data_IF_298680066459
#
_entry.id   IF_298680066459
#
_cell.length_a   1.000
_cell.length_b   1.000
_cell.length_c   1.000
_cell.angle_alpha   90.00
_cell.angle_beta   90.00
_cell.angle_gamma   90.00
#
_symmetry.space_group_name_H-M   'P 1'
#
loop_
_entity.id
_entity.type
_entity.pdbx_description
1 polymer ?
#
# COMPACT_ATOMS: atom_id res chain seq x y z
N UNK A 1 -28.39 49.93 -41.59
CA UNK A 1 -29.17 48.56 -42.35
C UNK A 1 -28.08 47.45 -43.01
N UNK A 2 -27.63 48.10 -44.34
CA UNK A 2 -26.73 47.55 -45.38
C UNK A 2 -25.23 47.01 -44.98
N UNK A 3 -25.18 47.79 -44.17
CA UNK A 3 -23.78 47.42 -43.41
C UNK A 3 -23.58 45.89 -42.26
N UNK A 4 -25.10 46.12 -41.06
CA UNK A 4 -25.09 45.20 -40.15
C UNK A 4 -25.70 43.92 -41.57
N UNK A 5 -26.30 43.83 -42.48
CA UNK A 5 -26.86 42.77 -43.40
C UNK A 5 -25.36 42.26 -43.93
N UNK A 6 -24.28 43.16 -44.51
CA UNK A 6 -22.98 42.07 -45.22
C UNK A 6 -22.08 41.79 -43.41
N UNK A 7 -22.33 42.27 -42.10
CA UNK A 7 -21.52 41.76 -41.25
C UNK A 7 -21.92 40.56 -40.84
N UNK A 8 -22.99 40.31 -40.86
CA UNK A 8 -24.47 39.11 -40.52
C UNK A 8 -23.58 38.15 -41.60
N UNK A 9 -23.79 38.56 -42.70
CA UNK A 9 -23.55 37.39 -44.32
C UNK A 9 -21.90 37.20 -44.15
N UNK A 10 -21.28 38.12 -43.85
CA UNK A 10 -19.70 37.29 -43.70
C UNK A 10 -19.46 36.53 -41.93
N UNK A 11 -20.45 36.53 -40.77
CA UNK A 11 -20.18 36.20 -39.84
C UNK A 11 -20.87 33.91 -40.36
N UNK A 12 -21.73 34.29 -41.11
CA UNK A 12 -22.59 33.40 -41.81
C UNK A 12 -21.66 32.10 -42.74
N UNK A 13 -20.89 33.13 -43.30
CA UNK A 13 -19.78 32.36 -44.48
C UNK A 13 -18.74 31.72 -43.77
N UNK A 14 -18.27 32.38 -42.59
CA UNK A 14 -17.40 32.05 -41.34
C UNK A 14 -17.76 30.74 -40.79
N UNK A 15 -19.04 31.00 -40.47
CA UNK A 15 -19.53 29.69 -39.34
C UNK A 15 -19.78 28.58 -40.49
N UNK A 16 -20.18 28.58 -42.04
CA UNK A 16 -20.54 27.56 -43.04
C UNK A 16 -19.25 27.05 -42.81
N UNK A 17 -17.88 27.73 -43.04
CA UNK A 17 -16.88 27.57 -43.53
C UNK A 17 -16.08 26.29 -42.41
N UNK A 18 -16.53 26.85 -40.81
CA UNK A 18 -16.02 26.35 -39.98
C UNK A 18 -16.39 25.01 -39.23
N UNK A 19 -17.97 25.26 -39.63
CA UNK A 19 -18.86 23.48 -39.95
C UNK A 19 -18.49 22.72 -41.20
N UNK A 20 -18.08 22.98 -41.60
CA UNK A 20 -17.29 22.01 -43.02
C UNK A 20 -16.17 21.66 -42.83
N UNK A 21 -15.40 22.03 -41.73
CA UNK A 21 -14.24 21.06 -41.27
C UNK A 21 -14.70 19.71 -41.54
N UNK A 22 -14.63 19.39 -42.47
CA UNK A 22 -14.74 17.23 -42.21
C UNK A 22 -13.96 17.07 -40.94
N UNK A 23 -14.59 15.81 -40.55
CA UNK A 23 -14.47 15.10 -39.57
C UNK A 23 -12.86 14.90 -39.52
N UNK A 24 -11.29 15.26 -39.15
CA UNK A 24 -10.94 14.65 -39.70
C UNK A 24 -10.03 12.96 -39.66
N UNK A 25 -9.86 12.70 -40.81
CA UNK A 25 -9.52 11.14 -41.00
C UNK A 25 -9.36 10.86 -39.62
N UNK A 26 -8.12 10.89 -39.09
CA UNK A 26 -7.61 10.44 -38.05
C UNK A 26 -8.61 10.24 -36.96
N UNK A 27 -10.12 10.92 -36.52
CA UNK A 27 -10.96 11.52 -35.56
C UNK A 27 -11.93 10.08 -35.84
N UNK A 28 -12.42 9.73 -36.79
CA UNK A 28 -13.22 8.61 -37.48
C UNK A 28 -12.16 7.13 -37.31
N UNK A 29 -10.93 7.33 -37.79
CA UNK A 29 -10.13 6.32 -37.29
C UNK A 29 -10.02 5.78 -35.57
N UNK A 30 -9.67 6.72 -35.15
CA UNK A 30 -9.78 6.43 -33.87
C UNK A 30 -11.25 6.30 -33.15
N UNK A 31 -12.77 7.05 -33.51
CA UNK A 31 -13.64 6.28 -33.10
C UNK A 31 -13.81 5.02 -33.27
N UNK A 32 -13.84 4.28 -34.31
CA UNK A 32 -13.60 3.33 -35.22
C UNK A 32 -12.82 2.39 -34.06
N UNK A 33 -11.84 2.52 -33.69
CA UNK A 33 -10.87 1.91 -33.27
C UNK A 33 -11.54 1.47 -31.63
N UNK A 34 -11.83 2.75 -31.06
CA UNK A 34 -11.92 3.11 -29.46
C UNK A 34 -13.97 2.09 -29.68
N UNK A 35 -14.47 2.02 -30.84
CA UNK A 35 -15.62 1.64 -31.02
C UNK A 35 -15.18 -0.14 -30.86
N UNK A 36 -14.00 -0.78 -31.25
CA UNK A 36 -13.72 -2.14 -31.57
C UNK A 36 -13.18 -2.58 -30.06
N UNK A 37 -12.05 -1.31 -29.71
CA UNK A 37 -12.03 -1.70 -28.17
C UNK A 37 -13.10 -1.93 -27.38
N UNK A 38 -13.93 -1.02 -27.31
CA UNK A 38 -15.51 -1.52 -26.60
C UNK A 38 -16.15 -2.99 -26.62
N UNK A 39 -16.14 -3.07 -27.99
CA UNK A 39 -16.77 -4.38 -28.50
C UNK A 39 -15.62 -5.51 -27.52
N UNK A 40 -14.64 -5.51 -27.67
CA UNK A 40 -13.74 -6.73 -27.27
C UNK A 40 -13.85 -6.34 -26.09
N UNK A 41 -14.10 -5.62 -25.33
CA UNK A 41 -14.38 -5.45 -23.79
C UNK A 41 -14.99 -6.12 -23.52
N UNK A 42 -15.92 -5.30 -23.98
CA UNK A 42 -17.99 -6.03 -23.81
C UNK A 42 -17.84 -7.90 -23.36
N UNK A 43 -17.50 -8.25 -24.87
CA UNK A 43 -16.84 -9.45 -25.11
C UNK A 43 -16.16 -10.68 -24.03
N UNK A 44 -14.80 -10.11 -23.49
CA UNK A 44 -13.98 -10.22 -22.72
C UNK A 44 -14.75 -10.39 -21.16
N UNK A 45 -15.42 -9.34 -20.81
CA UNK A 45 -16.00 -9.13 -19.93
C UNK A 45 -17.38 -10.08 -19.64
N UNK A 46 -18.25 -10.65 -20.65
CA UNK A 46 -19.09 -11.60 -20.77
C UNK A 46 -18.85 -13.42 -20.48
N UNK A 47 -17.46 -13.24 -21.35
CA UNK A 47 -16.51 -14.46 -21.26
C UNK A 47 -16.27 -15.01 -20.01
N UNK A 48 -15.76 -13.98 -19.12
CA UNK A 48 -15.39 -14.00 -17.57
C UNK A 48 -16.55 -14.20 -17.05
N UNK A 49 -17.47 -13.42 -16.97
CA UNK A 49 -18.54 -13.63 -16.28
C UNK A 49 -19.62 -15.34 -16.03
N UNK A 50 -19.54 -15.42 -17.97
CA UNK A 50 -19.46 -17.11 -18.42
C UNK A 50 -18.90 -18.19 -17.66
N UNK A 51 -17.26 -18.25 -17.42
CA UNK A 51 -16.49 -19.05 -16.79
C UNK A 51 -16.57 -18.91 -15.10
N UNK A 52 -17.11 -17.29 -14.50
CA UNK A 52 -17.59 -17.46 -12.86
C UNK A 52 -19.01 -17.82 -12.91
N UNK A 53 -19.75 -18.00 -13.86
CA UNK A 53 -20.86 -18.26 -13.93
C UNK A 53 -20.83 -19.96 -13.21
N UNK A 54 -19.94 -20.50 -14.39
CA UNK A 54 -20.15 -21.75 -14.14
C UNK A 54 -19.32 -22.28 -13.15
N UNK A 55 -18.03 -21.76 -12.57
CA UNK A 55 -17.57 -22.09 -11.32
C UNK A 55 -18.48 -22.05 -10.22
N UNK A 56 -19.39 -20.85 -9.86
CA UNK A 56 -20.23 -20.89 -9.59
C UNK A 56 -21.52 -21.87 -9.02
N UNK A 57 -21.85 -22.54 -10.50
CA UNK A 57 -22.71 -23.31 -10.88
C UNK A 57 -22.64 -24.89 -10.42
N UNK A 58 -21.06 -25.02 -10.20
CA UNK A 58 -20.85 -26.32 -9.90
C UNK A 58 -21.02 -26.99 -9.01
N UNK A 59 -22.24 -27.31 -8.26
CA UNK A 59 -22.27 -28.43 -7.44
C UNK A 59 -22.36 -30.04 -7.36
N UNK A 60 -21.38 -30.23 -8.10
CA UNK A 60 -20.66 -31.34 -8.78
C UNK A 60 -19.10 -31.44 -7.83
N UNK A 61 -18.72 -32.48 -7.45
CA UNK A 61 -17.20 -32.94 -6.65
C UNK A 61 -16.17 -33.01 -8.17
N UNK A 62 -15.93 -31.90 -8.78
CA UNK A 62 -14.76 -31.38 -9.45
C UNK A 62 -13.49 -32.00 -8.68
N UNK A 63 -12.51 -32.83 -9.11
CA UNK A 63 -11.48 -32.72 -9.20
C UNK A 63 -10.57 -31.89 -9.24
N UNK A 64 -9.67 -31.68 -7.83
CA UNK A 64 -8.76 -30.62 -7.30
C UNK A 64 -7.96 -30.39 -8.32
N UNK A 65 -7.86 -30.93 -9.50
CA UNK A 65 -7.02 -30.84 -10.85
C UNK A 65 -7.35 -30.09 -11.62
N UNK A 66 -8.51 -30.08 -11.97
CA UNK A 66 -9.26 -29.37 -12.92
C UNK A 66 -9.74 -27.79 -12.49
N UNK A 67 -9.58 -27.95 -10.98
CA UNK A 67 -10.44 -26.45 -9.98
C UNK A 67 -8.91 -25.48 -10.50
N UNK A 68 -7.89 -26.24 -10.43
CA UNK A 68 -6.79 -25.61 -10.61
C UNK A 68 -6.24 -25.04 -11.83
N UNK A 69 -6.27 -25.95 -12.75
CA UNK A 69 -6.34 -25.75 -14.25
C UNK A 69 -7.46 -24.85 -14.65
N UNK A 70 -9.06 -24.50 -14.56
CA UNK A 70 -9.47 -23.73 -14.57
C UNK A 70 -9.22 -22.31 -14.04
N UNK A 71 -8.48 -22.14 -12.47
CA UNK A 71 -8.12 -21.21 -12.13
C UNK A 71 -6.77 -20.31 -12.71
N UNK A 72 -6.08 -21.40 -13.26
CA UNK A 72 -4.53 -20.92 -13.80
C UNK A 72 -5.24 -20.25 -15.52
N UNK A 73 -6.40 -20.85 -15.92
CA UNK A 73 -6.79 -20.47 -17.45
C UNK A 73 -7.52 -19.38 -17.10
N UNK A 74 -8.48 -18.85 -16.05
CA UNK A 74 -8.87 -17.73 -15.34
C UNK A 74 -7.71 -16.95 -14.99
N UNK A 75 -6.91 -17.23 -14.51
CA UNK A 75 -5.31 -16.02 -14.27
C UNK A 75 -4.71 -15.93 -15.79
N UNK A 76 -4.32 -16.51 -16.20
CA UNK A 76 -3.61 -16.61 -17.12
C UNK A 76 -4.64 -15.13 -18.34
N UNK A 77 -6.06 -15.34 -18.64
CA UNK A 77 -6.54 -15.19 -19.46
C UNK A 77 -6.88 -13.65 -18.74
N UNK A 78 -6.61 -13.20 -17.37
CA UNK A 78 -7.00 -11.93 -16.26
C UNK A 78 -5.20 -11.42 -16.56
N UNK A 79 -4.32 -11.83 -16.63
CA UNK A 79 -2.99 -11.52 -17.08
C UNK A 79 -2.53 -11.12 -17.94
N UNK A 80 -3.01 -11.93 -19.07
CA UNK A 80 -2.92 -11.33 -20.70
C UNK A 80 -4.01 -10.76 -21.30
N UNK A 81 -4.06 -9.56 -20.98
CA UNK A 81 -4.87 -8.43 -21.76
C UNK A 81 -4.36 -8.58 -23.03
N UNK A 82 -4.38 -9.55 -24.05
CA UNK A 82 -3.81 -9.85 -25.31
C UNK A 82 -5.16 -8.87 -26.06
N UNK A 83 -4.29 -7.50 -26.35
CA UNK A 83 -5.03 -6.54 -27.36
C UNK A 83 -5.77 -5.22 -26.66
N UNK A 84 -5.21 -4.48 -25.39
CA UNK A 84 -6.18 -3.51 -24.59
C UNK A 84 -5.76 -2.79 -24.10
N UNK A 85 -4.21 -2.50 -24.17
CA UNK A 85 -3.44 -1.22 -23.75
C UNK A 85 -2.90 -0.72 -25.67
N UNK A 86 -4.08 0.09 -25.89
CA UNK A 86 -3.58 1.26 -27.08
C UNK A 86 -2.68 1.80 -26.45
N UNK A 87 -1.22 0.91 -26.52
CA UNK A 87 0.25 1.96 -25.98
C UNK A 87 0.24 2.85 -27.11
N UNK A 88 -0.20 4.25 -26.90
CA UNK A 88 0.52 5.19 -26.30
C UNK A 88 2.06 5.29 -26.44
N UNK A 89 2.45 5.35 -27.62
CA UNK A 89 4.17 4.54 -27.18
C UNK A 89 4.50 5.58 -26.14
N UNK A 90 5.22 4.92 -25.11
CA UNK A 90 6.41 5.33 -23.98
C UNK A 90 6.83 4.45 -22.79
N UNK A 91 6.23 3.45 -22.92
CA UNK A 91 5.88 2.09 -22.07
C UNK A 91 7.15 1.59 -21.84
N UNK A 92 8.49 2.04 -21.17
CA UNK A 92 9.58 1.38 -21.14
C UNK A 92 9.63 0.00 -20.04
N UNK A 93 9.32 -1.01 -20.85
CA UNK A 93 9.81 -2.30 -20.03
C UNK A 93 11.44 -2.25 -19.38
N UNK A 94 12.35 -1.29 -19.33
CA UNK A 94 13.56 -1.38 -18.94
C UNK A 94 12.98 -0.81 -17.38
N UNK A 95 13.96 -1.07 -16.44
CA UNK A 95 14.18 -0.56 -15.48
C UNK A 95 14.77 0.72 -15.29
N UNK A 96 14.10 1.79 -14.70
CA UNK A 96 14.99 2.95 -14.23
C UNK A 96 15.67 3.00 -13.69
N UNK A 97 16.93 3.74 -14.09
CA UNK A 97 18.00 4.10 -13.36
C UNK A 97 17.56 4.70 -11.91
N UNK A 98 18.62 4.09 -10.54
CA UNK A 98 18.40 4.11 -9.18
C UNK A 98 18.28 5.60 -8.97
N UNK A 99 19.00 6.59 -9.87
CA UNK A 99 19.57 7.65 -8.98
C UNK A 99 17.93 8.59 -9.77
N UNK A 100 17.51 8.63 -10.97
CA UNK A 100 16.38 9.07 -11.64
C UNK A 100 15.08 9.02 -10.44
N UNK A 101 14.88 7.74 -10.01
CA UNK A 101 13.91 7.00 -8.89
C UNK A 101 13.89 7.82 -7.46
N UNK A 102 15.46 8.02 -7.32
CA UNK A 102 16.07 8.68 -6.05
C UNK A 102 15.35 10.05 -6.20
N UNK A 103 15.98 10.44 -7.19
CA UNK A 103 15.87 12.41 -7.63
C UNK A 103 14.17 12.59 -7.67
N UNK A 104 13.23 12.08 -7.87
CA UNK A 104 11.79 11.92 -8.20
C UNK A 104 11.20 11.83 -6.68
N UNK A 105 11.89 11.20 -5.94
CA UNK A 105 11.09 10.94 -4.95
C UNK A 105 11.83 12.44 -3.87
N UNK A 106 13.04 12.45 -4.11
CA UNK A 106 13.61 14.01 -3.75
C UNK A 106 13.02 15.24 -3.92
N UNK A 107 12.20 15.27 -5.18
CA UNK A 107 11.78 16.69 -5.63
C UNK A 107 10.45 16.35 -5.07
N UNK A 108 9.70 15.43 -4.72
CA UNK A 108 8.28 15.35 -4.03
C UNK A 108 8.70 15.99 -2.39
N UNK A 109 9.83 15.29 -1.53
CA UNK A 109 10.32 15.51 -0.01
C UNK A 109 10.22 17.25 -0.23
N UNK A 110 11.30 17.65 -1.35
CA UNK A 110 11.82 19.37 -1.66
C UNK A 110 10.53 20.01 -1.31
N UNK A 111 9.72 19.87 -1.88
CA UNK A 111 8.52 20.63 -1.77
C UNK A 111 7.95 20.46 -0.68
N UNK A 112 7.86 19.25 0.01
CA UNK A 112 6.94 19.09 1.53
C UNK A 112 7.57 20.14 1.98
N UNK A 113 8.86 20.06 1.87
CA UNK A 113 10.29 20.74 3.34
C UNK A 113 10.20 22.00 3.02
N UNK A 114 9.93 22.37 1.69
CA UNK A 114 9.94 24.09 1.11
C UNK A 114 8.89 24.92 2.02
N UNK A 115 7.35 23.85 1.55
CA UNK A 115 6.18 24.68 2.56
C UNK A 115 6.46 24.60 3.73
N UNK A 116 6.87 23.87 4.31
CA UNK A 116 7.00 23.66 6.12
C UNK A 116 7.85 24.91 6.32
N UNK A 117 8.94 24.71 5.63
CA UNK A 117 9.71 25.83 6.00
C UNK A 117 9.18 27.66 5.97
N UNK A 118 8.39 27.60 4.78
CA UNK A 118 7.99 28.96 4.36
C UNK A 118 6.80 29.01 5.39
N UNK A 119 5.61 28.37 5.21
CA UNK A 119 4.70 28.23 6.17
C UNK A 119 4.71 29.05 8.04
N UNK A 120 5.87 27.87 8.38
CA UNK A 120 6.77 27.77 9.10
C UNK A 120 6.96 29.42 9.37
N UNK A 121 7.49 29.95 8.84
CA UNK A 121 8.26 31.66 8.75
C UNK A 121 7.28 32.12 8.75
N UNK A 122 6.16 32.17 7.80
CA UNK A 122 5.22 33.02 7.68
C UNK A 122 4.04 32.99 9.47
N UNK A 123 3.58 32.39 9.49
CA UNK A 123 3.32 31.52 10.80
C UNK A 123 3.53 32.25 11.84
N UNK A 124 5.23 32.28 12.05
CA UNK A 124 5.98 33.38 13.17
C UNK A 124 6.19 34.31 12.92
N UNK A 125 5.71 34.89 11.81
CA UNK A 125 5.88 36.34 11.65
C UNK A 125 4.32 36.95 12.10
N UNK A 126 3.05 36.19 11.39
CA UNK A 126 1.95 36.30 11.83
C UNK A 126 1.52 36.36 13.50
N UNK A 127 2.15 35.28 14.34
CA UNK A 127 2.35 35.70 15.70
C UNK A 127 2.74 36.96 16.33
N UNK A 128 3.93 37.81 15.70
CA UNK A 128 4.56 38.93 15.96
C UNK A 128 3.78 39.85 15.78
N UNK A 129 2.90 39.70 14.71
CA UNK A 129 2.53 40.91 13.91
C UNK A 129 1.43 41.29 14.39
N UNK A 130 0.31 40.51 15.34
CA UNK A 130 -0.78 40.31 15.44
C UNK A 130 -1.49 41.40 16.62
N UNK A 131 -0.69 41.92 17.07
CA UNK A 131 -1.20 42.96 18.14
C UNK A 131 -0.97 44.60 17.29
N UNK A 132 0.47 44.00 16.52
CA UNK A 132 0.73 45.77 15.99
C UNK A 132 -0.16 46.08 14.69
N UNK A 133 -0.26 45.16 14.18
CA UNK A 133 -1.40 45.52 12.10
C UNK A 133 -2.08 44.19 11.76
N UNK A 134 -3.65 44.15 12.10
CA UNK A 134 -4.26 43.69 11.30
C UNK A 134 -4.09 43.31 10.19
N UNK A 135 -4.30 44.39 9.48
CA UNK A 135 -4.09 43.78 7.68
C UNK A 135 -2.47 43.37 7.85
N UNK A 136 -1.64 43.11 8.22
CA UNK A 136 -0.48 42.49 8.03
C UNK A 136 -0.58 41.07 8.13
N UNK A 137 -1.74 40.70 9.26
CA UNK A 137 -1.67 39.53 9.51
C UNK A 137 -2.87 38.76 8.72
N UNK A 138 -3.76 39.91 8.36
CA UNK A 138 -4.81 39.28 6.79
C UNK A 138 -3.85 38.60 5.64
N UNK A 139 -3.07 39.54 5.42
CA UNK A 139 -2.04 39.27 3.93
C UNK A 139 -1.41 38.32 4.28
N UNK A 140 -1.17 37.84 5.09
CA UNK A 140 0.21 36.80 5.56
C UNK A 140 -0.84 35.54 5.94
N UNK A 141 -2.01 35.97 6.13
CA UNK A 141 -2.99 34.56 6.08
C UNK A 141 -3.35 34.17 4.51
N UNK A 142 -3.90 35.03 3.68
CA UNK A 142 -3.82 34.56 2.29
C UNK A 142 -2.62 34.61 1.62
N UNK A 143 -1.26 34.54 1.93
CA UNK A 143 0.05 34.29 1.56
C UNK A 143 -0.18 32.62 1.94
N UNK A 144 -0.47 32.22 3.20
CA UNK A 144 -0.61 30.91 3.32
C UNK A 144 -1.68 30.30 2.60
N UNK A 145 -2.67 30.51 2.69
CA UNK A 145 -3.72 30.22 1.85
C UNK A 145 -3.37 29.97 0.16
N UNK A 146 -3.17 30.51 -0.57
CA UNK A 146 -2.51 31.06 -1.79
C UNK A 146 -1.41 29.91 -2.12
N UNK A 147 -0.67 29.88 -1.32
CA UNK A 147 0.73 29.04 -0.88
C UNK A 147 0.23 27.79 -0.94
N UNK A 148 -0.40 27.20 0.03
CA UNK A 148 -1.02 26.02 0.18
C UNK A 148 -1.35 25.00 -0.94
N UNK A 149 -2.30 26.26 -1.71
CA UNK A 149 -2.62 25.58 -3.24
C UNK A 149 -1.53 25.13 -4.22
N UNK A 150 -0.91 26.15 -4.42
CA UNK A 150 0.64 26.05 -4.98
C UNK A 150 1.26 24.99 -4.48
N UNK A 151 1.78 24.48 -3.39
CA UNK A 151 2.22 22.84 -3.21
C UNK A 151 1.61 22.43 -3.63
N UNK A 152 -0.06 22.18 -3.28
CA UNK A 152 -0.98 20.81 -3.82
C UNK A 152 -0.83 20.83 -5.52
N UNK A 153 -0.89 21.80 -5.90
CA UNK A 153 -0.43 21.77 -7.71
C UNK A 153 1.40 20.67 -7.88
N UNK A 154 2.28 21.31 -7.39
CA UNK A 154 3.44 20.77 -7.54
C UNK A 154 2.93 19.33 -7.12
N UNK A 155 2.64 19.21 -5.92
CA UNK A 155 2.57 17.49 -5.59
C UNK A 155 2.23 16.72 -6.65
N UNK A 156 0.89 17.53 -7.22
CA UNK A 156 -0.19 16.63 -8.22
C UNK A 156 0.66 16.42 -9.43
N UNK A 157 1.33 17.38 -9.78
CA UNK A 157 2.59 17.00 -10.89
C UNK A 157 3.63 16.09 -10.77
N UNK A 158 4.17 16.18 -9.59
CA UNK A 158 5.78 15.39 -9.21
C UNK A 158 4.84 13.98 -8.90
N UNK A 159 3.25 13.50 -8.37
CA UNK A 159 2.82 12.67 -8.43
C UNK A 159 2.65 11.75 -9.77
N UNK A 160 1.97 13.26 -10.82
CA UNK A 160 1.62 12.31 -12.32
C UNK A 160 2.96 12.28 -12.89
N UNK A 161 4.07 12.88 -12.96
CA UNK A 161 5.62 12.21 -12.88
C UNK A 161 5.54 10.68 -13.15
N UNK A 162 5.32 10.09 -11.48
CA UNK A 162 4.92 8.40 -12.03
C UNK A 162 4.11 8.15 -12.75
N UNK A 163 3.26 8.14 -13.64
CA UNK A 163 2.31 7.78 -14.36
C UNK A 163 2.58 8.34 -16.02
N UNK A 164 2.96 9.67 -16.07
CA UNK A 164 3.77 9.63 -17.49
C UNK A 164 5.21 9.42 -17.85
N UNK A 165 6.02 8.66 -16.84
CA UNK A 165 7.64 8.61 -17.48
C UNK A 165 7.77 7.53 -18.15
N UNK A 166 6.78 6.48 -18.52
CA UNK A 166 6.90 5.74 -18.78
C UNK A 166 7.32 4.47 -18.13
N UNK A 167 7.56 4.55 -16.39
CA UNK A 167 7.73 3.50 -15.97
C UNK A 167 7.00 2.75 -15.12
N UNK A 168 5.71 3.32 -15.22
CA UNK A 168 4.23 2.94 -14.49
C UNK A 168 4.03 1.14 -14.60
N UNK A 169 4.36 0.88 -15.29
CA UNK A 169 4.10 -0.30 -15.75
C UNK A 169 5.27 -1.49 -15.03
N UNK A 170 6.35 -1.26 -15.27
CA UNK A 170 7.69 -2.05 -14.90
C UNK A 170 7.50 -1.33 -12.95
N UNK A 171 7.22 -0.44 -12.68
CA UNK A 171 7.03 -0.64 -11.17
C UNK A 171 5.73 -1.42 -10.66
N UNK A 172 5.00 -1.66 -11.48
CA UNK A 172 3.75 -2.77 -10.89
C UNK A 172 4.06 -4.10 -10.90
N UNK A 173 4.64 -4.37 -12.12
CA UNK A 173 5.85 -5.71 -12.78
C UNK A 173 6.06 -5.79 -11.28
N UNK A 174 7.53 -5.01 -11.51
CA UNK A 174 8.81 -5.67 -10.31
C UNK A 174 7.93 -5.43 -8.63
N UNK A 175 6.51 -4.77 -8.60
CA UNK A 175 6.58 -4.93 -7.40
C UNK A 175 5.86 -6.07 -7.07
N UNK A 176 5.02 -6.35 -7.75
CA UNK A 176 4.77 -8.04 -7.75
C UNK A 176 5.35 -9.19 -7.56
N UNK A 177 6.26 -9.18 -8.24
CA UNK A 177 7.67 -9.74 -8.96
C UNK A 177 8.69 -10.40 -7.60
N UNK A 178 9.01 -8.98 -7.00
CA UNK A 178 9.95 -8.70 -5.88
C UNK A 178 9.28 -9.27 -4.68
N UNK A 179 7.76 -9.49 -4.23
CA UNK A 179 7.20 -9.69 -3.41
C UNK A 179 6.49 -11.21 -3.20
N UNK A 180 6.68 -11.87 -4.74
CA UNK A 180 6.62 -13.15 -4.88
C UNK A 180 7.87 -13.80 -4.64
N UNK A 181 8.79 -13.49 -4.98
CA UNK A 181 10.16 -13.78 -4.69
C UNK A 181 10.39 -13.91 -3.11
N UNK A 182 10.51 -13.00 -2.42
CA UNK A 182 10.50 -13.22 -1.20
C UNK A 182 9.33 -14.25 -0.07
N UNK A 183 8.46 -14.30 -0.38
CA UNK A 183 7.30 -14.69 -0.18
C UNK A 183 7.61 -16.29 -0.23
N UNK A 184 8.20 -16.85 -1.79
CA UNK A 184 8.47 -17.92 -1.83
C UNK A 184 9.96 -18.71 -1.12
N UNK A 185 10.99 -17.67 -1.04
CA UNK A 185 12.06 -17.65 0.18
C UNK A 185 11.71 -17.85 1.20
N UNK A 186 10.11 -17.40 1.33
CA UNK A 186 9.96 -17.82 3.18
C UNK A 186 9.37 -18.99 3.22
N UNK A 187 8.55 -19.34 2.59
CA UNK A 187 7.62 -20.41 2.10
C UNK A 187 8.70 -22.27 2.19
N UNK A 188 9.94 -21.69 0.88
CA UNK A 188 10.87 -22.75 0.95
C UNK A 188 11.25 -22.82 2.29
N UNK A 189 11.98 -21.71 2.90
CA UNK A 189 12.39 -21.94 4.50
C UNK A 189 11.55 -22.67 5.26
N UNK A 190 10.32 -22.17 5.04
CA UNK A 190 9.60 -22.90 6.76
C UNK A 190 9.23 -24.04 6.41
N UNK A 191 9.20 -24.69 5.16
CA UNK A 191 8.45 -25.70 4.74
C UNK A 191 9.50 -26.88 4.48
N UNK A 192 10.06 -27.05 5.27
CA UNK A 192 12.00 -28.57 4.75
C UNK A 192 10.58 -29.48 4.36
N UNK A 193 11.37 -30.50 3.78
CA UNK A 193 10.80 -32.18 3.14
C UNK A 193 10.78 -33.02 5.05
N UNK A 194 11.65 -32.63 5.32
CA UNK A 194 12.30 -33.39 6.48
C UNK A 194 12.73 -32.20 8.31
N UNK A 195 11.36 -32.54 9.16
CA UNK A 195 11.44 -31.91 9.31
C UNK A 195 11.99 -31.98 10.73
N UNK A 196 12.69 -32.89 11.13
CA UNK A 196 13.44 -33.56 12.38
C UNK A 196 14.89 -33.55 12.03
N UNK A 197 15.12 -33.25 11.02
CA UNK A 197 16.71 -33.15 10.85
C UNK A 197 16.87 -31.12 10.46
N UNK A 198 15.53 -30.10 10.18
CA UNK A 198 16.00 -29.52 9.49
C UNK A 198 16.07 -28.29 11.07
N UNK A 199 17.03 -27.79 10.65
CA UNK A 199 17.94 -26.14 11.59
C UNK A 199 16.37 -25.66 11.98
N UNK A 200 16.28 -25.13 13.26
CA UNK A 200 15.14 -24.92 13.65
C UNK A 200 15.30 -23.36 14.78
N UNK A 201 14.49 -22.37 14.37
CA UNK A 201 14.56 -21.18 15.88
C UNK A 201 13.32 -21.18 16.20
N UNK A 202 13.33 -21.09 17.58
CA UNK A 202 12.16 -21.01 18.41
C UNK A 202 12.01 -19.69 18.59
N UNK A 203 10.93 -19.46 18.21
CA UNK A 203 10.40 -18.01 19.35
C UNK A 203 8.84 -18.09 20.29
N UNK A 204 9.08 -17.95 20.90
CA UNK A 204 8.43 -17.43 22.02
C UNK A 204 6.98 -15.96 21.84
N UNK A 205 6.24 -16.44 21.58
CA UNK A 205 5.35 -15.29 21.18
C UNK A 205 4.90 -14.17 22.87
N UNK A 206 5.09 -14.41 23.78
CA UNK A 206 4.17 -14.28 24.79
C UNK A 206 5.19 -12.59 25.50
N UNK A 207 5.62 -12.19 24.55
CA UNK A 207 6.26 -11.46 25.06
C UNK A 207 5.87 -10.39 25.82
N UNK A 208 6.29 -9.66 27.21
CA UNK A 208 5.24 -8.87 28.55
C UNK A 208 5.06 -7.25 27.47
N UNK A 209 4.01 -7.44 26.11
CA UNK A 209 3.77 -6.09 25.85
C UNK A 209 2.32 -6.66 25.12
N UNK A 210 2.13 -5.13 24.46
CA UNK A 210 0.34 -5.56 23.36
C UNK A 210 0.99 -6.01 21.52
N UNK A 211 -0.27 -5.87 21.55
CA UNK A 211 0.02 -7.15 20.36
C UNK A 211 0.51 -6.59 19.22
N UNK A 212 0.93 -5.63 18.60
CA UNK A 212 1.60 -5.16 18.13
C UNK A 212 3.31 -5.03 18.17
N UNK A 213 3.43 -4.86 19.41
CA UNK A 213 5.14 -5.05 20.12
C UNK A 213 5.04 -6.96 19.65
N UNK A 214 3.69 -7.23 20.43
CA UNK A 214 4.67 -9.27 19.90
C UNK A 214 4.23 -9.41 18.77
N UNK A 215 3.78 -8.66 17.50
CA UNK A 215 3.49 -8.99 16.41
C UNK A 215 5.47 -8.73 15.69
N UNK A 216 5.75 -7.53 16.17
CA UNK A 216 7.16 -7.03 16.09
C UNK A 216 7.93 -7.99 16.14
N UNK A 217 7.73 -8.72 17.96
CA UNK A 217 8.67 -9.77 18.22
C UNK A 217 9.25 -10.93 16.91
N UNK A 218 7.57 -11.23 16.44
CA UNK A 218 7.46 -12.37 15.77
C UNK A 218 8.50 -12.22 14.34
N UNK A 219 8.32 -10.84 13.99
CA UNK A 219 8.91 -10.45 12.50
C UNK A 219 10.70 -10.59 12.79
N UNK A 220 11.01 -10.33 13.93
CA UNK A 220 12.16 -9.87 14.29
C UNK A 220 12.31 -11.63 14.44
N UNK A 221 12.14 -12.68 14.93
CA UNK A 221 12.47 -13.78 15.49
C UNK A 221 12.16 -14.23 13.51
N UNK A 222 11.74 -14.00 12.61
CA UNK A 222 11.61 -14.78 11.14
C UNK A 222 12.29 -13.95 11.21
N UNK A 223 12.99 -12.78 11.04
CA UNK A 223 14.01 -12.41 10.22
C UNK A 223 15.35 -12.83 10.68
N UNK A 224 15.37 -13.15 11.83
CA UNK A 224 16.66 -13.79 12.13
C UNK A 224 16.85 -15.32 11.87
N UNK A 225 15.32 -16.12 11.67
CA UNK A 225 15.61 -17.21 11.37
C UNK A 225 15.94 -17.11 9.78
N UNK A 226 15.60 -16.27 8.83
CA UNK A 226 15.63 -16.59 7.51
C UNK A 226 17.19 -15.60 7.51
N UNK A 227 17.91 -15.24 8.22
CA UNK A 227 19.35 -14.53 8.10
C UNK A 227 20.57 -15.91 8.52
N UNK A 228 19.77 -16.81 9.39
CA UNK A 228 20.46 -17.64 10.01
C UNK A 228 20.36 -19.35 9.05
N UNK A 229 18.91 -19.43 8.06
CA UNK A 229 18.82 -20.17 7.49
C UNK A 229 17.99 -21.21 7.95
N UNK A 230 17.37 -21.40 9.16
CA UNK A 230 16.60 -21.65 10.09
C UNK A 230 15.26 -21.65 10.13
N UNK A 231 14.39 -23.00 10.25
CA UNK A 231 12.81 -22.69 10.14
C UNK A 231 12.83 -22.13 11.31
N UNK A 232 11.53 -21.18 11.12
CA UNK A 232 10.67 -20.40 12.77
C UNK A 232 9.79 -21.06 13.37
N UNK A 233 10.06 -22.21 14.64
CA UNK A 233 9.19 -21.96 14.98
C UNK A 233 8.43 -21.42 16.19
N UNK A 234 6.84 -21.10 16.06
CA UNK A 234 6.28 -20.07 16.69
C UNK A 234 5.89 -20.91 17.38
N UNK A 235 6.20 -20.92 19.22
CA UNK A 235 5.35 -20.87 20.46
C UNK A 235 3.99 -20.31 20.84
N UNK A 236 3.29 -20.22 20.50
CA UNK A 236 2.01 -19.30 20.85
C UNK A 236 1.35 -19.57 21.45
N UNK A 237 1.67 -20.97 22.43
CA UNK A 237 0.12 -21.44 23.56
C UNK A 237 0.45 -20.65 24.50
N UNK A 238 -1.41 -20.28 25.38
CA UNK A 238 -1.32 -19.31 26.23
C UNK A 238 -1.20 -18.22 26.15
N UNK A 239 -1.42 -17.80 24.92
CA UNK A 239 -1.27 -16.24 24.20
C UNK A 239 -2.65 -15.38 25.24
N UNK A 240 -1.93 -14.28 25.14
CA UNK A 240 -2.68 -12.82 26.27
C UNK A 240 -4.22 -13.10 25.15
N UNK A 241 -3.86 -12.57 23.96
CA UNK A 241 -5.02 -12.09 23.39
C UNK A 241 -5.98 -13.39 22.47
N UNK A 242 -5.13 -14.84 22.76
CA UNK A 242 -6.14 -15.82 22.16
C UNK A 242 -5.67 -17.01 22.86
N UNK A 243 -5.84 -17.75 24.26
CA UNK A 243 -5.19 -18.79 24.86
C UNK A 243 -5.44 -20.16 23.64
N UNK A 244 -6.00 -20.14 22.74
CA UNK A 244 -5.53 -21.26 22.00
C UNK A 244 -4.58 -21.05 20.94
N UNK A 245 -3.68 -20.12 21.06
CA UNK A 245 -2.68 -19.57 19.99
C UNK A 245 -2.64 -19.04 18.95
N UNK A 246 -1.71 -18.58 18.23
CA UNK A 246 -1.30 -18.19 16.64
C UNK A 246 -2.72 -18.25 15.55
N UNK A 247 -2.89 -19.81 15.85
CA UNK A 247 -3.26 -20.54 14.61
C UNK A 247 -5.13 -20.68 14.43
N UNK A 248 -5.62 -19.95 15.81
CA UNK A 248 -6.66 -19.73 15.94
C UNK A 248 -7.17 -18.38 14.80
N UNK A 249 -6.27 -17.22 14.47
CA UNK A 249 -6.81 -16.20 13.35
C UNK A 249 -6.13 -16.44 11.80
N UNK A 250 -4.34 -16.82 12.24
CA UNK A 250 -3.72 -16.56 11.50
C UNK A 250 -3.29 -18.07 11.17
N UNK A 251 -3.06 -18.53 9.71
CA UNK A 251 -2.29 -19.85 9.77
C UNK A 251 -1.08 -20.20 9.76
N UNK A 252 -0.68 -21.23 10.80
CA UNK A 252 0.38 -21.61 11.04
C UNK A 252 1.49 -21.66 10.08
N UNK A 253 2.64 -20.95 10.86
CA UNK A 253 4.35 -20.34 10.67
C UNK A 253 4.96 -21.47 9.38
N UNK A 254 4.07 -22.88 8.83
CA UNK A 254 4.95 -23.54 8.38
C UNK A 254 3.72 -24.56 8.50
N UNK A 255 3.69 -25.22 7.48
CA UNK A 255 2.67 -26.82 7.00
C UNK A 255 3.20 -27.87 7.00
N UNK A 256 4.53 -28.04 6.87
CA UNK A 256 5.55 -29.36 7.42
C UNK A 256 6.33 -29.21 8.46
N UNK A 257 6.70 -28.58 9.06
CA UNK A 257 7.12 -28.26 10.04
C UNK A 257 6.80 -26.97 11.43
N UNK A 258 5.93 -27.66 12.51
CA UNK A 258 5.31 -26.68 13.34
C UNK A 258 6.44 -27.01 14.80
N UNK A 259 6.45 -27.96 15.13
CA UNK A 259 7.48 -28.25 16.62
C UNK A 259 8.71 -28.87 16.32
N UNK A 260 9.51 -28.76 17.61
CA UNK A 260 10.84 -29.06 17.89
C UNK A 260 10.87 -30.22 18.70
N UNK A 261 11.26 -31.47 18.08
CA UNK A 261 12.03 -32.55 18.65
C UNK A 261 13.43 -32.26 19.61
N UNK A 262 13.88 -32.64 20.46
CA UNK A 262 15.15 -32.61 21.10
C UNK A 262 15.86 -31.17 21.56
N UNK A 263 16.43 -30.88 22.74
CA UNK A 263 17.11 -30.07 23.17
C UNK A 263 17.19 -28.86 22.46
N UNK A 264 16.42 -27.67 22.83
CA UNK A 264 16.90 -26.68 22.54
C UNK A 264 17.80 -25.59 23.33
N UNK A 265 18.83 -24.89 22.62
CA UNK A 265 19.97 -24.44 23.62
C UNK A 265 19.46 -22.94 23.19
N UNK A 266 19.98 -21.79 24.34
CA UNK A 266 19.46 -20.47 24.02
C UNK A 266 20.43 -20.08 23.24
N UNK A 267 20.21 -18.75 22.43
CA UNK A 267 20.90 -17.90 21.48
C UNK A 267 22.12 -17.36 22.04
N UNK A 268 22.97 -17.64 21.13
CA UNK A 268 23.63 -17.67 19.62
C UNK A 268 23.42 -19.21 19.39
N UNK A 269 24.16 -20.36 20.24
CA UNK A 269 24.67 -21.43 19.49
C UNK A 269 25.47 -21.46 18.85
N UNK A 270 25.79 -22.12 18.23
CA UNK A 270 26.76 -22.97 17.17
C UNK A 270 26.20 -23.21 15.68
N UNK A 271 27.00 -23.26 15.18
CA UNK A 271 26.65 -23.61 13.65
C UNK A 271 25.63 -25.53 13.59
N UNK A 272 26.14 -26.32 14.56
CA UNK A 272 25.91 -27.46 14.52
C UNK A 272 24.34 -27.60 15.60
N UNK A 273 24.23 -26.28 15.88
CA UNK A 273 22.91 -26.50 17.08
C UNK A 273 21.85 -26.69 15.95
N UNK A 274 20.95 -27.53 16.22
CA UNK A 274 20.00 -27.91 15.73
C UNK A 274 18.56 -26.67 15.86
N UNK A 275 18.59 -26.91 17.13
CA UNK A 275 17.62 -25.68 17.36
C UNK A 275 18.10 -24.60 18.17
N UNK A 276 17.82 -23.50 18.03
CA UNK A 276 18.38 -22.15 18.59
C UNK A 276 16.78 -21.78 19.42
N UNK A 277 16.79 -21.25 20.80
CA UNK A 277 15.62 -20.59 20.80
C UNK A 277 16.29 -19.11 21.30
N UNK A 278 15.37 -18.19 20.80
CA UNK A 278 15.65 -16.60 20.62
C UNK A 278 15.37 -15.71 21.62
N UNK A 279 15.42 -15.55 21.95
CA UNK A 279 15.15 -14.51 23.02
C UNK A 279 14.57 -12.96 22.79
N UNK A 280 14.16 -11.86 23.46
CA UNK A 280 13.88 -10.89 22.98
C UNK A 280 14.65 -9.81 22.60
N UNK A 281 14.81 -8.67 21.95
CA UNK A 281 15.68 -7.76 21.10
C UNK A 281 16.57 -7.34 22.31
N UNK A 282 15.66 -7.16 22.86
CA UNK A 282 15.87 -6.23 24.65
C UNK A 282 17.22 -6.53 24.92
N UNK A 283 17.19 -7.93 25.53
CA UNK A 283 17.97 -8.74 25.88
C UNK A 283 19.18 -9.96 25.01
N UNK A 284 19.07 -9.34 23.62
CA UNK A 284 19.43 -10.50 23.04
C UNK A 284 21.02 -10.26 22.85
N UNK A 285 21.95 -11.09 23.15
CA UNK A 285 23.41 -11.02 23.02
C UNK A 285 24.05 -12.40 22.02
N UNK A 286 25.21 -12.23 21.25
CA UNK A 286 25.51 -10.85 20.72
C UNK A 286 24.16 -10.66 19.68
N UNK A 287 24.31 -9.26 19.15
CA UNK A 287 23.02 -9.08 18.07
C UNK A 287 23.43 -9.58 17.04
N UNK A 288 22.87 -10.41 15.88
CA UNK A 288 23.02 -10.93 14.65
C UNK A 288 23.04 -9.71 13.46
N UNK A 289 23.60 -9.67 12.61
CA UNK A 289 23.40 -8.16 11.45
C UNK A 289 21.77 -9.20 11.16
N UNK A 290 21.16 -9.29 11.01
CA UNK A 290 19.84 -9.82 10.05
C UNK A 290 18.58 -9.11 11.28
N UNK A 291 19.21 -7.20 11.57
CA UNK A 291 18.27 -6.76 12.07
C UNK A 291 17.53 -5.68 11.14
N UNK A 292 16.63 -4.76 11.56
CA UNK A 292 16.32 -3.79 10.64
C UNK A 292 17.10 -2.92 11.24
N UNK A 293 17.37 -1.38 10.51
CA UNK A 293 17.00 -1.12 8.96
C UNK A 293 17.50 -2.20 8.22
N UNK A 294 18.25 -2.69 8.17
CA UNK A 294 19.33 -3.38 7.15
C UNK A 294 18.36 -3.98 6.28
N UNK A 295 18.59 -4.58 4.80
CA UNK A 295 17.91 -5.26 3.82
C UNK A 295 19.18 -6.14 3.23
N UNK A 296 18.43 -7.09 2.46
CA UNK A 296 19.52 -8.61 2.00
C UNK A 296 20.09 -7.33 0.65
N UNK A 297 21.43 -7.75 0.60
CA UNK A 297 22.30 -7.08 -0.38
C UNK A 297 21.59 -7.55 -1.42
N UNK A 298 22.09 -8.55 -1.82
CA UNK A 298 20.82 -9.15 -3.16
C UNK A 298 19.94 -8.19 -3.74
N UNK A 299 18.99 -7.93 -2.75
CA UNK A 299 17.34 -7.27 -3.65
C UNK A 299 17.40 -5.80 -3.04
N UNK A 300 18.78 -5.19 -2.40
CA UNK A 300 18.99 -4.07 -1.82
C UNK A 300 18.59 -2.72 -2.78
N UNK A 301 19.50 -3.00 -4.56
CA UNK A 301 19.32 -2.25 -5.29
C UNK A 301 17.73 -2.00 -5.85
N UNK A 302 17.27 -3.71 -6.41
CA UNK A 302 15.98 -3.47 -6.68
C UNK A 302 14.60 -2.80 -6.11
N UNK A 303 14.65 -2.77 -4.39
CA UNK A 303 13.94 -2.55 -3.85
C UNK A 303 13.97 -1.18 -3.45
N UNK A 304 15.25 -0.40 -3.81
CA UNK A 304 15.45 0.99 -3.64
C UNK A 304 15.00 1.47 -5.03
N UNK A 305 14.82 0.52 -5.67
CA UNK A 305 14.48 1.51 -7.19
C UNK A 305 12.49 1.37 -6.96
N UNK A 306 12.57 0.79 -6.68
CA UNK A 306 10.74 0.91 -6.57
C UNK A 306 10.50 1.32 -5.41
N UNK A 307 10.76 0.85 -4.29
CA UNK A 307 10.53 1.73 -2.56
C UNK A 307 10.86 3.04 -2.10
N UNK A 308 9.96 3.74 -2.22
CA UNK A 308 11.06 4.65 -1.05
C UNK A 308 11.71 4.84 0.28
N UNK A 309 11.53 3.59 0.98
CA UNK A 309 11.91 2.96 2.23
C UNK A 309 11.94 1.43 1.86
N UNK A 310 13.28 1.18 1.95
CA UNK A 310 13.90 -0.16 1.47
C UNK A 310 13.30 -0.60 2.59
N UNK A 311 13.69 -0.91 3.75
CA UNK A 311 13.62 -1.25 5.27
C UNK A 311 12.13 -1.52 5.21
N UNK A 312 11.53 -0.79 5.54
CA UNK A 312 9.73 -0.79 5.65
C UNK A 312 9.18 -1.88 4.50
N UNK A 313 9.62 -1.90 3.92
CA UNK A 313 9.48 -2.65 2.54
C UNK A 313 9.99 -4.19 2.91
N UNK A 314 11.01 -4.67 3.64
CA UNK A 314 11.15 -5.68 3.51
C UNK A 314 11.03 -6.25 5.30
N UNK A 315 10.28 -5.34 6.25
CA UNK A 315 9.66 -5.95 7.17
C UNK A 315 8.49 -6.12 6.98
N UNK A 316 8.14 -5.37 5.78
CA UNK A 316 6.38 -5.86 5.65
C UNK A 316 6.22 -7.05 4.37
N UNK A 317 7.53 -7.70 4.08
CA UNK A 317 7.45 -9.16 3.49
C UNK A 317 6.87 -10.20 4.66
N UNK A 318 7.96 -9.97 5.79
CA UNK A 318 7.53 -10.68 7.15
C UNK A 318 6.18 -10.74 7.18
N UNK A 319 5.74 -9.52 7.92
CA UNK A 319 4.74 -9.42 8.48
C UNK A 319 3.30 -10.01 7.52
N UNK A 320 3.69 -10.01 5.95
CA UNK A 320 2.78 -10.09 4.93
C UNK A 320 2.56 -12.03 5.33
N UNK A 321 3.84 -13.00 4.95
CA UNK A 321 3.68 -14.05 5.58
C UNK A 321 3.16 -14.62 6.76
N UNK A 322 3.66 -13.70 7.71
CA UNK A 322 3.05 -14.13 9.12
C UNK A 322 1.01 -13.86 9.61
N UNK A 323 1.28 -12.77 8.85
CA UNK A 323 -0.44 -12.30 8.84
C UNK A 323 -1.46 -13.19 7.95
N UNK A 324 -1.09 -14.04 7.12
CA UNK A 324 -1.79 -14.96 6.06
C UNK A 324 -3.03 -15.04 7.25
N UNK A 325 -4.58 -14.81 6.94
CA UNK A 325 -5.21 -15.38 7.88
C UNK A 325 -5.59 -16.38 7.71
N UNK A 326 -6.68 -17.51 8.45
CA UNK A 326 -7.78 -18.19 8.65
C UNK A 326 -8.99 -17.88 7.72
N UNK A 327 -8.91 -18.74 7.30
CA UNK A 327 -10.92 -19.28 6.77
C UNK A 327 -11.56 -18.08 7.12
N UNK A 328 -11.46 -18.75 8.54
CA UNK A 328 -13.12 -17.85 9.38
C UNK A 328 -12.54 -16.37 9.73
N UNK A 329 -11.23 -16.07 9.32
CA UNK A 329 -10.77 -14.63 9.77
C UNK A 329 -10.83 -13.57 8.77
N UNK A 330 -10.89 -14.28 7.30
CA UNK A 330 -11.31 -14.29 6.23
C UNK A 330 -12.35 -13.50 5.67
N UNK A 331 -13.41 -14.66 6.02
CA UNK A 331 -15.26 -14.17 6.01
C UNK A 331 -15.32 -13.11 6.99
N UNK A 332 -14.52 -13.03 8.42
CA UNK A 332 -15.32 -11.94 9.14
C UNK A 332 -14.75 -10.67 8.95
N UNK A 333 -13.47 -10.56 7.88
CA UNK A 333 -12.89 -9.03 7.70
C UNK A 333 -13.95 -9.12 6.31
N UNK A 334 -14.13 -9.62 5.55
CA UNK A 334 -15.19 -9.66 4.24
C UNK A 334 -16.40 -8.58 4.98
N UNK A 335 -16.87 -9.84 5.46
CA UNK A 335 -18.32 -9.21 6.60
C UNK A 335 -18.27 -7.81 7.28
N UNK A 336 -17.42 -7.46 8.02
CA UNK A 336 -16.92 -6.21 8.35
C UNK A 336 -17.14 -5.45 7.34
N UNK A 337 -16.39 -5.87 6.28
CA UNK A 337 -16.11 -4.53 5.20
C UNK A 337 -17.39 -4.30 4.50
N UNK A 338 -18.20 -5.22 4.43
CA UNK A 338 -19.51 -4.97 3.67
C UNK A 338 -20.54 -3.98 4.81
N UNK A 339 -20.37 -4.36 6.14
CA UNK A 339 -21.01 -3.47 7.12
C UNK A 339 -20.39 -2.49 7.25
N UNK A 340 -19.63 -2.31 7.21
CA UNK A 340 -18.89 -0.68 7.36
C UNK A 340 -18.98 -0.31 6.33
N UNK A 341 -19.56 -0.62 5.34
CA UNK A 341 -19.91 0.18 3.98
C UNK A 341 -18.57 0.20 3.31
N UNK A 342 -17.61 -0.04 3.33
CA UNK A 342 -15.95 -0.23 3.34
C UNK A 342 -15.96 0.33 1.71
N UNK A 343 -15.46 1.68 1.34
CA UNK A 343 -15.60 2.22 -0.35
C UNK A 343 -14.68 3.51 0.02
N UNK A 344 -13.62 3.62 -1.37
CA UNK A 344 -12.64 4.25 -1.63
C UNK A 344 -13.38 5.39 -2.18
N UNK A 345 -12.49 6.49 -2.27
CA UNK A 345 -11.21 7.08 -1.09
C UNK A 345 -11.57 6.82 0.12
N UNK A 346 -11.36 6.25 1.12
CA UNK A 346 -10.89 6.46 2.28
C UNK A 346 -9.55 6.78 2.97
N UNK A 347 -9.70 7.70 4.12
CA UNK A 347 -8.75 7.68 4.99
C UNK A 347 -8.20 6.82 5.85
N UNK A 348 -7.49 5.80 6.49
CA UNK A 348 -7.22 5.52 7.82
C UNK A 348 -6.89 6.90 9.23
N UNK A 349 -7.41 6.60 10.15
CA UNK A 349 -7.29 7.30 11.20
C UNK A 349 -6.92 6.58 12.15
N UNK A 350 -6.09 6.28 13.08
CA UNK A 350 -5.64 5.57 14.33
C UNK A 350 -5.25 6.72 15.37
N UNK A 351 -6.35 6.66 16.42
CA UNK A 351 -5.91 7.46 17.37
C UNK A 351 -5.85 6.79 18.40
N UNK A 352 -4.50 7.17 18.96
CA UNK A 352 -4.13 6.23 20.65
C UNK A 352 -3.97 6.97 21.44
N UNK A 353 -4.66 7.00 23.00
CA UNK A 353 -4.97 7.50 23.87
C UNK A 353 -4.62 6.82 24.88
N UNK A 354 -5.41 6.22 25.95
CA UNK A 354 -5.48 5.24 26.74
C UNK A 354 -3.73 5.42 27.92
N UNK A 355 -3.37 4.07 28.03
CA UNK A 355 -2.09 3.88 28.90
C UNK A 355 -0.94 4.68 27.94
N UNK A 356 -0.83 5.22 26.39
CA UNK A 356 0.32 5.20 25.64
C UNK A 356 0.41 6.68 25.77
N UNK A 357 -0.82 7.87 26.30
CA UNK A 357 -0.83 9.11 26.69
C UNK A 357 0.45 8.94 28.41
N UNK A 358 1.51 10.12 28.10
CA UNK A 358 2.31 10.31 28.88
C UNK A 358 3.24 9.17 29.90
N UNK A 359 3.38 8.55 29.13
CA UNK A 359 4.47 7.14 28.97
C UNK A 359 5.60 7.24 27.36
N UNK A 360 4.74 6.44 26.85
CA UNK A 360 5.05 6.28 25.45
C UNK A 360 4.98 7.55 24.21
N UNK A 361 4.05 8.37 24.38
CA UNK A 361 3.28 9.36 23.31
C UNK A 361 2.75 10.66 24.22
N UNK A 362 2.53 11.61 23.55
CA UNK A 362 1.62 12.55 24.05
C UNK A 362 0.34 12.37 23.27
N UNK A 363 -0.24 13.48 23.96
CA UNK A 363 -2.16 13.44 23.83
C UNK A 363 -2.04 14.04 22.73
N UNK A 364 -2.84 14.27 21.65
CA UNK A 364 -2.88 14.94 20.43
C UNK A 364 -4.41 14.85 20.42
N UNK A 365 -4.66 16.22 19.96
CA UNK A 365 -6.48 16.41 19.56
C UNK A 365 -6.98 15.74 18.62
N UNK A 366 -8.51 15.64 18.43
CA UNK A 366 -8.63 15.11 16.76
C UNK A 366 -8.74 15.86 15.94
N UNK A 367 -8.61 17.70 15.76
CA UNK A 367 -8.47 18.05 15.38
C UNK A 367 -7.24 18.46 14.16
N UNK A 368 -6.07 17.69 15.28
CA UNK A 368 -4.79 17.76 14.41
C UNK A 368 -4.74 17.16 13.35
N UNK A 369 -5.16 15.35 13.58
CA UNK A 369 -5.70 14.76 12.25
C UNK A 369 -6.45 14.53 11.26
N UNK A 370 -7.12 15.66 11.88
CA UNK A 370 -8.61 16.15 10.74
C UNK A 370 -7.84 17.14 9.98
N UNK A 371 -6.80 17.52 10.66
CA UNK A 371 -6.41 18.46 9.27
C UNK A 371 -5.54 17.63 8.08
N UNK A 372 -4.79 16.68 8.54
CA UNK A 372 -4.05 15.88 7.42
C UNK A 372 -5.14 15.08 6.57
N UNK A 373 -6.20 15.01 7.33
CA UNK A 373 -7.17 14.48 6.41
C UNK A 373 -7.91 15.07 5.69
N UNK A 374 -8.28 15.94 5.90
CA UNK A 374 -8.60 17.05 4.95
C UNK A 374 -7.45 17.52 3.56
N UNK A 375 -6.95 17.56 4.28
CA UNK A 375 -4.95 18.18 3.30
C UNK A 375 -5.32 17.05 2.03
N UNK A 376 -5.46 16.08 2.50
CA UNK A 376 -5.44 14.65 1.60
C UNK A 376 -6.54 14.27 0.84
N UNK A 377 -7.85 15.20 1.52
CA UNK A 377 -8.80 14.77 0.48
C UNK A 377 -8.78 16.16 -1.10
N UNK A 378 -8.25 17.11 -0.24
CA UNK A 378 -7.93 18.31 -1.19
C UNK A 378 -7.03 18.40 -2.03
N UNK A 379 -5.94 17.11 -1.83
CA UNK A 379 -5.12 17.15 -2.63
C UNK A 379 -5.64 15.98 -3.76
N UNK A 380 -6.42 15.19 -3.68
CA UNK A 380 -6.78 14.28 -4.47
C UNK A 380 -8.14 14.53 -5.39
N UNK A 381 -8.78 15.71 -5.13
CA UNK A 381 -10.17 16.30 -5.46
C UNK A 381 -9.18 17.25 -6.83
N UNK A 382 -7.71 17.34 -6.49
CA UNK A 382 -7.26 17.70 -7.71
C UNK A 382 -7.20 16.77 -8.70
N UNK A 383 -7.19 15.41 -8.18
CA UNK A 383 -7.39 14.70 -9.74
C UNK A 383 -8.23 13.60 -10.29
N UNK A 384 -9.34 13.81 -9.01
CA UNK A 384 -10.59 12.90 -9.34
C UNK A 384 -11.75 13.70 -8.69
N UNK A 385 -13.05 13.08 -8.75
CA UNK A 385 -13.72 13.76 -8.01
C UNK A 385 -14.08 13.03 -6.82
N UNK A 386 -14.33 13.69 -5.59
CA UNK A 386 -14.74 12.84 -4.70
C UNK A 386 -16.25 13.57 -3.91
N UNK A 387 -17.05 12.18 -4.10
CA UNK A 387 -18.75 12.56 -3.21
C UNK A 387 -18.70 12.70 -2.22
N UNK A 388 -17.93 11.95 -1.43
CA UNK A 388 -17.92 11.68 0.05
C UNK A 388 -16.62 11.72 0.87
N UNK A 389 -15.74 12.49 1.36
CA UNK A 389 -14.44 12.37 2.28
C UNK A 389 -15.06 11.03 3.29
N UNK A 390 -14.72 9.85 3.29
CA UNK A 390 -14.55 8.97 4.30
C UNK A 390 -13.58 8.80 5.24
N UNK A 391 -13.55 8.57 6.60
CA UNK A 391 -12.77 7.74 7.40
C UNK A 391 -13.25 6.64 7.65
N UNK A 392 -11.99 5.48 8.31
CA UNK A 392 -11.95 4.50 9.12
C UNK A 392 -10.71 4.98 10.07
N UNK A 393 -11.86 5.36 11.32
CA UNK A 393 -10.93 5.27 12.49
C UNK A 393 -11.47 4.41 13.61
N UNK A 394 -9.69 4.37 14.13
CA UNK A 394 -9.69 2.67 15.13
C UNK A 394 -9.12 4.00 16.09
N UNK A 395 -9.71 3.69 17.54
CA UNK A 395 -9.18 4.15 18.29
C UNK A 395 -9.34 3.46 19.92
N UNK A 396 -8.70 3.11 20.90
CA UNK A 396 -8.87 2.82 22.20
C UNK A 396 -9.30 3.87 23.14
N UNK A 397 -9.54 4.51 22.92
CA UNK A 397 -10.68 5.79 23.45
C UNK A 397 -11.77 6.06 22.62
N UNK A 398 -12.97 5.37 23.65
CA UNK A 398 -15.04 5.56 22.87
C UNK A 398 -15.13 6.83 22.51
N UNK A 399 -14.53 8.05 23.70
CA UNK A 399 -15.01 9.39 23.50
C UNK A 399 -14.41 10.14 22.36
N UNK A 400 -13.75 9.25 21.66
CA UNK A 400 -13.04 10.08 20.43
C UNK A 400 -14.06 9.83 19.01
N UNK A 401 -15.27 8.88 19.03
CA UNK A 401 -15.84 8.34 18.49
C UNK A 401 -16.63 9.72 17.89
N UNK A 402 -17.38 9.86 19.65
CA UNK A 402 -18.54 11.41 19.80
C UNK A 402 -17.57 12.30 19.69
N UNK A 403 -16.23 12.51 19.66
CA UNK A 403 -15.77 14.05 19.26
C UNK A 403 -15.61 14.25 17.80
N UNK A 404 -15.39 12.74 17.33
CA UNK A 404 -15.21 12.96 15.39
C UNK A 404 -16.61 12.89 15.20
N UNK A 405 -17.66 12.84 15.63
CA UNK A 405 -18.93 12.65 14.87
C UNK A 405 -19.62 14.11 15.09
N UNK A 406 -19.11 14.82 16.36
CA UNK A 406 -19.38 16.55 16.62
C UNK A 406 -19.26 17.48 16.17
N UNK A 407 -18.32 16.61 15.23
CA UNK A 407 -17.15 17.90 13.91
C UNK A 407 -17.85 17.44 13.07
#
# INVERSE_FOLDING_TARGET
>A
MIVLLVLWLLFLFIAVQYLRQEPDQNTNQRISQVLRDLQSLHRQREEISKLLSEYNSANAPMKQEEKEALLKSIQEKVIQPEGLVGSDGNDRDDPPSLEYEKTRRRVRMGVEEMWFFVSNQIRNIQKKAQNVSPQITSQLSKILDEGVEHKRSLIRDVNRLSEVDGFHSWRLKEAVALSDLVQRRLSYLQNPSDCDNAKKLVCKLNKGCGYGCQLHHAVYCMMVAYGTQRTMILQSKGWRYNKGGWETVFRPVSESCTDVSGPVQSWPGNENTPAVLLGIIDSLSPRPPYLPLAVPKDLANRIAKLHGDPAVWWVGQFLKYLMRPQPGTTLMLRDAAVKFKYERPIVGVHIRRTDKVGTEAAFHPVDEYMMHVEEYFKQIELTQKVEKKRIYLASDDVKVFKEVVSK
#
